data_IF_911155033847
#
_entry.id   IF_911155033847
#
_cell.length_a   1.000
_cell.length_b   1.000
_cell.length_c   1.000
_cell.angle_alpha   90.00
_cell.angle_beta   90.00
_cell.angle_gamma   90.00
#
_symmetry.space_group_name_H-M   'P 1'
#
loop_
_entity.id
_entity.type
_entity.pdbx_description
1 polymer ?
#
# COMPACT_ATOMS: atom_id res chain seq x y z
N UNK A 1 18.02 13.33 -0.19
CA UNK A 1 16.67 13.29 0.42
C UNK A 1 15.95 12.09 -0.48
N UNK A 2 15.55 11.19 0.33
CA UNK A 2 14.71 10.05 -0.17
C UNK A 2 13.33 10.75 -0.68
N UNK A 3 12.61 9.92 -1.95
CA UNK A 3 11.40 10.49 -2.58
C UNK A 3 10.91 9.11 -2.77
N UNK A 4 9.54 8.82 -2.68
CA UNK A 4 8.68 8.07 -3.11
C UNK A 4 8.99 8.31 -4.64
N UNK A 5 8.09 6.43 -4.55
CA UNK A 5 8.76 6.35 -6.92
C UNK A 5 7.08 5.78 -6.70
N UNK A 6 6.63 6.12 -8.58
CA UNK A 6 5.47 5.95 -9.01
C UNK A 6 5.72 4.19 -9.45
N UNK A 7 4.55 3.43 -9.38
CA UNK A 7 5.15 1.52 -9.27
C UNK A 7 4.07 1.87 -10.37
N UNK A 8 4.14 0.69 -11.50
CA UNK A 8 2.70 -0.02 -12.35
C UNK A 8 2.43 -1.57 -10.88
N UNK A 9 0.98 -1.93 -11.19
CA UNK A 9 1.02 -3.18 -10.69
C UNK A 9 2.00 -4.40 -10.90
N UNK A 10 2.54 -4.68 -12.01
CA UNK A 10 3.12 -5.63 -12.62
C UNK A 10 4.43 -5.55 -11.27
N UNK A 11 5.19 -3.92 -11.55
CA UNK A 11 5.95 -3.84 -10.33
C UNK A 11 6.05 -4.00 -9.13
N UNK A 12 4.81 -3.26 -8.82
CA UNK A 12 4.42 -3.69 -7.29
C UNK A 12 4.13 -5.39 -7.24
N UNK A 13 3.39 -6.24 -7.70
CA UNK A 13 3.54 -7.41 -7.58
C UNK A 13 5.18 -8.53 -7.25
N UNK A 14 5.75 -8.28 -8.47
CA UNK A 14 7.41 -8.12 -8.41
C UNK A 14 7.86 -8.13 -6.95
N UNK A 15 7.52 -6.71 -6.31
CA UNK A 15 8.32 -6.34 -4.93
C UNK A 15 7.41 -7.21 -3.69
N UNK A 16 6.03 -7.32 -4.26
CA UNK A 16 5.44 -7.67 -3.14
C UNK A 16 5.94 -9.58 -2.90
N UNK A 17 5.99 -10.00 -4.34
CA UNK A 17 6.84 -11.23 -4.02
C UNK A 17 8.18 -11.42 -3.19
N UNK A 18 9.03 -10.52 -3.63
CA UNK A 18 10.09 -10.23 -2.64
C UNK A 18 9.90 -9.78 -1.08
N UNK A 19 8.83 -9.86 -0.40
CA UNK A 19 8.86 -9.78 0.44
C UNK A 19 8.17 -8.00 1.05
N UNK A 20 7.56 -7.23 0.45
CA UNK A 20 7.13 -6.04 0.34
C UNK A 20 5.81 -5.87 0.61
N UNK A 21 6.10 -4.71 2.09
CA UNK A 21 4.94 -4.34 2.95
C UNK A 21 3.84 -3.96 1.47
N UNK A 22 2.83 -3.93 1.56
CA UNK A 22 1.49 -3.37 1.26
C UNK A 22 0.97 -2.59 2.13
N UNK A 23 0.52 -1.13 1.91
CA UNK A 23 -0.54 -0.91 3.13
C UNK A 23 -1.63 -0.25 2.54
N UNK A 24 -2.79 -0.24 2.12
CA UNK A 24 -4.63 0.70 2.07
C UNK A 24 -4.71 1.58 2.76
N UNK A 25 -4.57 2.55 2.14
CA UNK A 25 -5.56 4.07 2.69
C UNK A 25 -6.81 3.78 2.69
N UNK A 26 -7.26 3.23 1.84
CA UNK A 26 -8.94 3.61 1.71
C UNK A 26 -9.81 3.55 3.09
N UNK A 27 -10.84 3.96 2.87
CA UNK A 27 -11.89 3.79 4.07
C UNK A 27 -11.87 2.40 4.42
N UNK A 28 -12.67 1.94 5.96
CA UNK A 28 -12.52 0.62 6.09
C UNK A 28 -13.12 -0.06 4.94
N UNK A 29 -14.47 0.32 4.66
CA UNK A 29 -15.64 -0.69 4.26
C UNK A 29 -14.66 -1.13 3.19
N UNK A 30 -14.23 -0.15 2.14
CA UNK A 30 -13.26 -0.60 0.80
C UNK A 30 -12.78 -1.45 1.04
N UNK A 31 -11.87 -1.29 2.38
CA UNK A 31 -11.11 -1.87 2.05
C UNK A 31 -11.43 -3.63 2.20
N UNK A 32 -12.46 -3.74 3.31
CA UNK A 32 -13.21 -5.13 3.61
C UNK A 32 -13.65 -5.87 2.56
N UNK A 33 -14.37 -4.71 1.61
CA UNK A 33 -15.10 -5.91 0.31
C UNK A 33 -13.87 -5.72 -0.64
N UNK A 34 -13.04 -5.67 -0.19
CA UNK A 34 -11.66 -5.98 -1.41
C UNK A 34 -10.10 -5.36 -1.01
N UNK A 35 -9.32 -5.63 -1.18
CA UNK A 35 -7.65 -5.30 -0.99
C UNK A 35 -6.92 -6.08 -1.50
N UNK A 36 -5.91 -5.76 -2.09
CA UNK A 36 -4.76 -6.80 -2.01
C UNK A 36 -4.49 -7.72 -1.30
N UNK A 37 -3.81 -9.05 -1.66
CA UNK A 37 -4.05 -10.22 -0.97
C UNK A 37 -2.72 -9.76 0.11
N UNK A 38 -2.50 -9.85 1.34
CA UNK A 38 -2.19 -9.53 2.35
C UNK A 38 -1.29 -7.76 3.22
N UNK A 39 -2.31 -7.20 2.26
CA UNK A 39 -2.31 -5.56 2.56
C UNK A 39 -2.82 -5.70 3.99
N UNK A 40 -1.84 -4.22 4.29
CA UNK A 40 -2.81 -4.59 5.53
C UNK A 40 -3.72 -2.52 5.50
N UNK A 41 -5.08 -2.63 6.45
CA UNK A 41 -5.46 -1.23 5.81
C UNK A 41 -4.59 -0.07 7.12
N UNK A 42 -4.55 1.20 6.94
CA UNK A 42 -3.84 1.87 7.51
C UNK A 42 -4.26 3.15 7.65
N UNK A 43 -4.85 3.85 8.75
CA UNK A 43 -5.54 4.88 9.02
C UNK A 43 -5.27 5.94 10.01
N UNK A 44 -5.72 7.09 10.20
CA UNK A 44 -5.09 7.76 11.44
C UNK A 44 -5.07 7.07 12.97
N UNK A 45 -5.66 5.77 13.25
CA UNK A 45 -6.08 4.75 14.19
C UNK A 45 -4.97 4.35 14.16
N UNK A 46 -4.87 3.91 13.53
CA UNK A 46 -3.42 2.93 13.07
C UNK A 46 -2.11 3.14 13.21
N UNK A 47 -2.11 4.73 12.37
CA UNK A 47 -0.48 4.62 11.72
C UNK A 47 0.76 4.95 12.59
N UNK A 48 0.43 5.83 13.95
CA UNK A 48 1.48 5.82 14.75
C UNK A 48 1.91 4.64 15.45
N UNK A 49 0.87 3.51 15.79
CA UNK A 49 1.44 1.86 16.01
C UNK A 49 2.17 1.59 14.53
N UNK A 50 2.24 1.52 13.53
CA UNK A 50 2.35 1.41 12.22
C UNK A 50 4.03 1.47 12.18
N UNK A 51 4.27 2.51 12.20
CA UNK A 51 5.44 3.49 12.30
C UNK A 51 6.54 3.11 13.11
N UNK A 52 5.55 3.01 14.44
CA UNK A 52 6.86 2.47 15.44
C UNK A 52 7.45 1.21 15.18
N UNK A 53 6.68 0.52 14.82
CA UNK A 53 6.51 -1.18 14.42
C UNK A 53 6.97 -1.76 13.13
N UNK A 54 7.49 -0.38 12.31
CA UNK A 54 7.96 -0.87 10.70
C UNK A 54 9.64 -0.74 10.73
N UNK A 55 9.78 -2.13 10.24
CA UNK A 55 11.49 -1.81 9.40
C UNK A 55 11.46 -0.49 8.52
N UNK A 56 12.11 0.93 8.64
CA UNK A 56 11.92 2.40 7.78
C UNK A 56 12.40 1.95 6.72
N UNK A 57 13.55 0.90 6.21
CA UNK A 57 14.47 0.66 5.53
C UNK A 57 13.54 -0.64 4.70
N UNK A 58 12.50 -1.29 4.80
CA UNK A 58 11.81 -2.48 3.99
C UNK A 58 11.16 -1.70 2.91
N UNK A 59 10.97 -2.16 1.99
CA UNK A 59 10.11 -1.94 0.61
C UNK A 59 8.80 -1.72 1.44
N UNK A 60 7.99 -0.46 0.98
CA UNK A 60 6.39 0.26 1.30
C UNK A 60 5.79 0.47 0.11
N UNK A 61 5.06 -0.46 -0.17
CA UNK A 61 3.90 -0.15 -1.26
C UNK A 61 2.62 0.46 -0.46
N UNK A 62 2.17 1.92 -1.03
CA UNK A 62 0.82 2.29 -0.73
C UNK A 62 0.17 2.75 -1.57
N UNK A 63 -0.97 1.72 -1.62
CA UNK A 63 -2.58 1.54 -2.67
C UNK A 63 -3.49 2.66 -2.23
N UNK A 64 -4.30 3.17 -2.77
CA UNK A 64 -5.69 3.70 -2.44
C UNK A 64 -6.12 3.10 -3.34
N UNK A 65 -7.64 4.24 -4.15
CA UNK A 65 -8.58 3.79 -5.31
C UNK A 65 -7.92 3.97 -6.44
N UNK A 66 -7.39 5.37 -6.94
CA UNK A 66 -6.79 5.20 -7.92
C UNK A 66 -5.94 5.95 -8.26
N UNK A 67 -4.32 5.60 -7.34
CA UNK A 67 -3.34 6.59 -7.43
C UNK A 67 -3.00 7.45 -7.18
N UNK A 68 -4.00 8.33 -6.71
CA UNK A 68 -3.90 10.01 -6.18
C UNK A 68 -3.65 9.79 -4.78
N UNK A 69 -4.46 9.55 -4.02
CA UNK A 69 -3.84 9.63 -2.37
C UNK A 69 -2.93 9.15 -2.35
N UNK A 70 -2.63 8.04 -2.60
CA UNK A 70 -1.34 7.52 -2.05
C UNK A 70 -0.04 8.04 -2.59
N UNK A 71 -0.33 8.71 -3.15
CA UNK A 71 1.10 9.44 -3.23
C UNK A 71 1.37 10.98 -2.21
N UNK A 72 0.35 11.07 -1.46
CA UNK A 72 0.56 12.09 -0.34
C UNK A 72 1.09 11.19 0.55
N UNK A 73 0.30 10.32 0.63
CA UNK A 73 0.55 9.50 2.17
C UNK A 73 2.27 8.46 2.03
N UNK A 74 2.41 8.26 0.22
CA UNK A 74 3.73 8.42 0.53
C UNK A 74 5.11 9.33 0.96
N UNK A 75 4.57 10.40 0.37
CA UNK A 75 5.58 11.67 0.67
C UNK A 75 5.19 11.76 2.24
N UNK A 76 4.42 11.38 2.98
CA UNK A 76 4.44 11.83 4.26
C UNK A 76 5.09 10.93 5.12
N UNK A 77 5.47 9.16 4.96
CA UNK A 77 5.78 8.35 5.49
C UNK A 77 7.28 8.48 5.12
N UNK A 78 7.80 9.32 3.73
CA UNK A 78 9.42 9.40 3.86
C UNK A 78 9.85 10.31 4.32
N UNK A 79 8.85 11.36 4.90
CA UNK A 79 9.29 12.42 6.07
C UNK A 79 9.32 11.80 7.47
N UNK A 80 8.47 10.47 7.71
CA UNK A 80 8.64 9.61 8.91
C UNK A 80 9.93 9.03 8.76
N UNK A 81 10.73 8.77 7.98
CA UNK A 81 12.27 7.99 7.93
C UNK A 81 11.77 7.17 7.20
N UNK A 82 10.77 6.22 6.29
CA UNK A 82 11.11 5.23 5.57
C UNK A 82 11.89 6.01 4.48
N UNK A 83 12.43 4.77 4.27
CA UNK A 83 13.61 5.55 2.49
C UNK A 83 13.12 4.79 1.27
N UNK A 84 12.64 3.60 1.15
CA UNK A 84 12.11 2.91 0.11
C UNK A 84 10.06 2.68 0.39
N UNK A 85 9.85 3.67 -0.46
CA UNK A 85 8.62 3.46 -0.41
C UNK A 85 8.11 4.13 -1.90
N UNK A 86 6.77 3.28 -2.50
CA UNK A 86 6.06 3.37 -3.49
C UNK A 86 4.80 3.88 -3.64
N UNK A 87 4.36 3.95 -4.58
CA UNK A 87 3.03 4.94 -4.72
C UNK A 87 2.37 3.69 -5.80
N UNK A 88 1.35 2.80 -5.65
CA UNK A 88 1.07 2.20 -6.60
C UNK A 88 0.02 2.96 -7.51
N UNK A 89 0.54 3.17 -8.91
CA UNK A 89 -0.22 3.83 -10.07
C UNK A 89 -1.68 3.02 -10.14
N UNK A 90 -2.68 3.61 -10.54
CA UNK A 90 -3.85 3.35 -10.51
C UNK A 90 -5.12 2.71 -9.13
N UNK A 91 -4.27 2.46 -8.33
CA UNK A 91 -4.86 2.07 -7.36
C UNK A 91 -5.05 0.86 -7.05
N UNK A 92 -6.15 0.12 -6.33
CA UNK A 92 -6.59 -0.96 -6.05
C UNK A 92 -7.11 -1.42 -7.59
N UNK A 93 -8.01 -0.30 -7.97
CA UNK A 93 -9.00 -0.55 -9.45
C UNK A 93 -7.86 -1.31 -10.35
N UNK A 94 -6.88 -0.74 -10.82
CA UNK A 94 -6.03 -1.03 -11.41
C UNK A 94 -5.45 -2.19 -11.00
N UNK A 95 -5.35 -2.55 -10.13
CA UNK A 95 -4.72 -3.68 -9.42
C UNK A 95 -5.70 -4.93 -9.73
N UNK A 96 -7.53 -4.95 -9.27
CA UNK A 96 -8.18 -5.46 -9.51
C UNK A 96 -8.21 -5.92 -10.55
N UNK A 97 -8.31 -4.99 -12.01
CA UNK A 97 -8.51 -5.88 -13.23
C UNK A 97 -7.42 -6.30 -13.97
N UNK A 98 -5.74 -6.01 -13.31
CA UNK A 98 -4.95 -6.84 -13.64
C UNK A 98 -4.73 -8.22 -13.11
N UNK A 99 -4.71 -8.19 -11.81
CA UNK A 99 -4.35 -9.36 -10.54
C UNK A 99 -5.97 -9.40 -9.86
N UNK A 100 -7.04 -10.07 -10.33
CA UNK A 100 -8.18 -10.39 -9.95
C UNK A 100 -7.75 -11.70 -8.51
N UNK A 101 -6.99 -12.58 -9.10
CA UNK A 101 -6.47 -13.87 -8.49
C UNK A 101 -5.68 -13.57 -6.96
N UNK A 102 -4.99 -11.81 -7.07
CA UNK A 102 -4.16 -11.69 -5.44
C UNK A 102 -5.29 -10.23 -4.62
N UNK A 103 -6.27 -10.78 -4.21
CA UNK A 103 -7.52 -9.69 -3.84
C UNK A 103 -7.78 -10.95 -2.80
N UNK A 104 -8.11 -10.26 -1.56
CA UNK A 104 -8.78 -10.68 -0.56
C UNK A 104 -10.15 -9.89 -0.03
N UNK A 105 -11.35 -10.61 0.98
CA UNK A 105 -11.88 -9.59 1.51
C UNK A 105 -11.76 -9.96 2.71
N UNK A 106 -12.02 -8.90 4.16
CA UNK A 106 -12.17 -9.13 4.91
C UNK A 106 -13.15 -10.18 6.29
N UNK A 107 -14.24 -10.55 5.41
CA UNK A 107 -15.12 -10.95 5.32
C UNK A 107 -14.74 -12.39 5.32
N UNK A 108 -13.83 -12.92 4.59
CA UNK A 108 -13.71 -13.67 4.16
C UNK A 108 -12.30 -14.54 5.35
N UNK A 109 -11.79 -13.67 5.99
CA UNK A 109 -10.23 -13.85 6.91
C UNK A 109 -10.26 -14.53 8.57
#
# INVERSE_FOLDING_TARGET
>A
MSEFKRISPEQAQALRQQGAVVVDIRDPDSFAAGHISGSQHLDNHSLVDFIAQADLDHPLIVSCYHGNSSQGAAAYLIGQGFTDVYSLDGGFELWLARFPGETSKSAQE
#
